data_IF_316321369420
#
_entry.id   IF_316321369420
#
_cell.length_a   1.000
_cell.length_b   1.000
_cell.length_c   1.000
_cell.angle_alpha   90.00
_cell.angle_beta   90.00
_cell.angle_gamma   90.00
#
_symmetry.space_group_name_H-M   'P 1'
#
loop_
_entity.id
_entity.type
_entity.pdbx_description
1 polymer ?
#
# COMPACT_ATOMS: atom_id res chain seq x y z
N UNK A 1 13.20 -26.12 -21.17
CA UNK A 1 11.89 -24.45 -21.57
C UNK A 1 12.61 -23.33 -20.47
N UNK A 2 13.50 -22.75 -21.78
CA UNK A 2 13.97 -21.74 -21.27
C UNK A 2 13.25 -20.82 -21.55
N UNK A 3 12.49 -20.04 -20.17
CA UNK A 3 11.78 -19.17 -19.96
C UNK A 3 12.39 -17.95 -20.20
N UNK A 4 11.99 -17.04 -21.59
CA UNK A 4 12.79 -15.80 -21.76
C UNK A 4 13.15 -15.17 -20.28
N UNK A 5 14.43 -14.77 -20.25
CA UNK A 5 14.63 -13.83 -18.63
C UNK A 5 14.47 -12.27 -19.74
N UNK A 6 13.59 -11.73 -19.49
CA UNK A 6 13.60 -10.21 -19.62
C UNK A 6 14.95 -9.57 -19.52
N UNK A 7 15.83 -8.87 -20.22
CA UNK A 7 16.85 -8.40 -20.16
C UNK A 7 17.24 -7.40 -19.42
N UNK A 8 17.32 -6.95 -18.27
CA UNK A 8 18.21 -6.56 -17.08
C UNK A 8 17.61 -4.28 -17.41
N UNK A 9 18.07 -4.49 -18.73
CA UNK A 9 18.06 -2.47 -19.31
C UNK A 9 16.44 -2.57 -19.33
N UNK A 10 15.51 -3.90 -19.60
CA UNK A 10 13.97 -3.58 -20.33
C UNK A 10 12.73 -3.24 -18.78
N UNK A 11 13.66 -4.03 -17.83
CA UNK A 11 12.95 -3.51 -16.05
C UNK A 11 13.96 -2.20 -15.72
N UNK A 12 15.00 -2.17 -16.05
CA UNK A 12 15.51 -0.48 -15.63
C UNK A 12 14.26 0.53 -16.29
N UNK A 13 14.53 0.39 -17.79
CA UNK A 13 13.34 1.27 -18.82
C UNK A 13 12.30 1.25 -17.86
N UNK A 14 11.73 0.21 -17.97
CA UNK A 14 10.10 0.44 -17.29
C UNK A 14 10.31 0.91 -15.85
N UNK A 15 11.11 0.71 -14.52
CA UNK A 15 11.15 1.28 -13.97
C UNK A 15 11.26 2.69 -14.09
N UNK A 16 12.37 3.13 -15.05
CA UNK A 16 12.85 4.68 -14.81
C UNK A 16 11.37 5.29 -15.42
N UNK A 17 10.88 4.56 -16.49
CA UNK A 17 9.16 5.00 -17.03
C UNK A 17 8.17 5.26 -16.11
N UNK A 18 7.98 4.45 -15.31
CA UNK A 18 6.98 4.66 -13.87
C UNK A 18 7.61 5.65 -13.27
N UNK A 19 8.86 5.62 -12.47
CA UNK A 19 9.20 7.08 -12.03
C UNK A 19 9.22 8.44 -12.79
N UNK A 20 9.50 8.47 -14.44
CA UNK A 20 9.16 9.69 -14.65
C UNK A 20 7.87 10.08 -15.11
N UNK A 21 6.86 8.71 -15.33
CA UNK A 21 5.26 9.14 -15.08
C UNK A 21 5.06 9.67 -13.70
N UNK A 22 5.54 9.31 -12.44
CA UNK A 22 4.80 9.66 -11.57
C UNK A 22 5.52 10.91 -11.24
N UNK A 23 6.96 11.08 -11.66
CA UNK A 23 7.31 12.69 -11.40
C UNK A 23 6.70 13.77 -12.48
N UNK A 24 6.25 12.90 -13.68
CA UNK A 24 5.30 13.95 -14.60
C UNK A 24 3.61 13.96 -13.75
N UNK A 25 3.53 13.08 -13.31
CA UNK A 25 1.96 13.24 -12.94
C UNK A 25 1.96 14.22 -11.61
N UNK A 26 2.71 14.33 -10.43
CA UNK A 26 3.14 15.44 -9.36
C UNK A 26 4.17 17.12 -9.81
N UNK A 27 3.90 17.01 -11.45
CA UNK A 27 4.88 18.17 -12.00
C UNK A 27 3.77 18.75 -12.25
N UNK A 28 2.59 17.75 -12.67
CA UNK A 28 1.03 18.71 -13.64
C UNK A 28 0.09 18.26 -12.05
N UNK A 29 0.25 18.07 -10.97
CA UNK A 29 -0.56 18.65 -9.93
C UNK A 29 0.20 19.54 -9.00
N UNK A 30 1.68 19.71 -8.98
CA UNK A 30 1.50 20.43 -8.81
C UNK A 30 1.84 22.31 -8.95
N UNK A 31 1.25 22.61 -10.47
CA UNK A 31 0.92 23.09 -11.39
C UNK A 31 -0.48 23.73 -11.28
N UNK A 32 -1.12 23.03 -10.76
CA UNK A 32 -2.68 23.16 -10.38
C UNK A 32 -2.56 24.02 -8.83
N UNK A 33 -2.86 25.48 -9.10
CA UNK A 33 -3.01 26.11 -7.68
C UNK A 33 -4.47 25.49 -6.92
N UNK A 34 -4.21 25.41 -5.42
CA UNK A 34 -4.92 24.98 -4.62
C UNK A 34 -5.77 26.38 -4.75
N UNK A 35 -7.50 26.11 -4.50
CA UNK A 35 -8.21 27.48 -4.38
C UNK A 35 -8.03 28.35 -3.39
N UNK A 36 -8.05 29.74 -3.30
CA UNK A 36 -7.57 30.63 -1.86
C UNK A 36 -8.27 30.16 -0.97
N UNK A 37 -9.87 30.09 -1.24
CA UNK A 37 -10.91 29.61 -0.01
C UNK A 37 -10.47 28.48 0.87
N UNK A 38 -9.74 27.62 0.25
CA UNK A 38 -9.39 26.20 0.68
C UNK A 38 -7.66 26.70 1.53
N UNK A 39 -6.80 27.28 1.14
CA UNK A 39 -5.77 28.10 1.71
C UNK A 39 -6.24 28.61 3.12
N UNK A 40 -7.51 29.79 2.97
CA UNK A 40 -7.77 30.99 3.99
C UNK A 40 -8.44 29.88 5.31
N UNK A 41 -8.82 28.26 4.70
CA UNK A 41 -9.46 27.53 5.94
C UNK A 41 -8.08 26.66 6.50
N UNK A 42 -7.31 26.51 5.78
CA UNK A 42 -6.01 25.78 6.41
C UNK A 42 -5.39 26.78 7.26
N UNK A 43 -5.08 28.18 6.81
CA UNK A 43 -4.16 29.18 7.57
C UNK A 43 -5.37 29.05 9.04
N UNK A 44 -6.73 29.54 9.04
CA UNK A 44 -7.56 29.67 9.88
C UNK A 44 -7.48 28.47 11.16
N UNK A 45 -7.14 27.13 10.37
CA UNK A 45 -7.09 26.00 11.20
C UNK A 45 -5.86 26.15 11.93
N UNK A 46 -4.80 26.88 11.47
CA UNK A 46 -3.40 27.18 12.04
C UNK A 46 -3.73 28.27 13.07
N UNK A 47 -4.61 29.24 13.50
CA UNK A 47 -4.47 30.10 14.00
C UNK A 47 -3.51 31.21 13.05
N UNK A 48 -3.36 31.14 12.27
CA UNK A 48 -2.36 32.02 11.47
C UNK A 48 -3.33 32.89 10.11
N UNK A 49 -3.06 33.74 9.84
CA UNK A 49 -3.41 34.87 9.17
C UNK A 49 -2.46 34.57 7.39
N UNK A 50 -3.44 34.43 6.64
CA UNK A 50 -2.92 34.14 5.22
C UNK A 50 -2.14 35.48 4.90
N UNK A 51 -0.93 35.43 3.81
CA UNK A 51 -0.45 36.54 3.51
C UNK A 51 -0.71 36.68 2.67
N UNK A 52 -1.02 38.11 1.74
CA UNK A 52 -1.72 38.74 0.70
C UNK A 52 -1.10 38.23 -0.19
N UNK A 53 -1.94 37.35 -1.54
CA UNK A 53 -0.86 36.89 -2.72
C UNK A 53 -0.43 35.62 -2.61
N UNK A 54 -0.82 35.04 -1.37
CA UNK A 54 -0.18 33.63 -1.31
C UNK A 54 -1.04 32.76 -2.14
N UNK A 55 0.18 31.96 -2.68
CA UNK A 55 -0.69 30.75 -3.94
C UNK A 55 0.28 29.51 -3.92
N UNK A 56 -0.26 28.35 -3.51
CA UNK A 56 0.91 27.16 -3.93
C UNK A 56 0.00 25.85 -4.36
N UNK A 57 0.45 25.41 -5.56
CA UNK A 57 0.64 24.21 -5.79
C UNK A 57 -0.18 22.98 -5.23
N UNK A 58 -0.68 22.14 -5.94
CA UNK A 58 -1.03 20.47 -4.85
C UNK A 58 0.44 20.02 -5.09
N UNK A 59 1.25 19.63 -4.02
CA UNK A 59 1.73 19.20 -3.84
C UNK A 59 1.48 17.42 -3.35
N UNK A 60 2.86 17.19 -3.62
CA UNK A 60 2.22 15.84 -3.26
C UNK A 60 2.42 15.10 -1.43
N UNK A 61 1.77 14.90 -1.41
CA UNK A 61 1.20 14.47 0.58
C UNK A 61 2.42 13.97 0.45
N UNK A 62 3.40 13.79 1.56
CA UNK A 62 4.68 12.93 2.03
C UNK A 62 4.23 11.47 2.40
N UNK A 63 2.88 11.48 2.91
CA UNK A 63 2.83 10.01 3.12
C UNK A 63 2.61 9.11 1.62
N UNK A 64 2.14 9.75 0.66
CA UNK A 64 2.15 9.19 -0.99
C UNK A 64 3.65 9.26 -1.06
N UNK A 65 4.70 9.84 -1.07
CA UNK A 65 5.90 9.21 -0.85
C UNK A 65 6.60 8.85 -0.38
N UNK A 66 5.72 8.18 1.00
CA UNK A 66 6.64 6.95 1.73
C UNK A 66 5.93 5.69 0.98
N UNK A 67 4.66 6.09 0.63
CA UNK A 67 4.35 4.83 0.31
C UNK A 67 4.99 4.23 -1.18
N UNK A 68 5.29 4.80 -1.99
CA UNK A 68 5.98 4.93 -3.56
C UNK A 68 7.46 3.96 -2.96
N UNK A 69 8.13 4.76 -1.84
CA UNK A 69 9.62 4.47 -1.34
C UNK A 69 8.97 3.22 -1.06
N UNK A 70 8.55 2.92 -0.10
CA UNK A 70 8.55 1.24 0.23
C UNK A 70 7.90 0.62 -0.55
N UNK A 71 6.82 1.30 -1.70
CA UNK A 71 6.51 -0.33 -2.41
C UNK A 71 7.58 -0.86 -3.65
N UNK A 72 8.87 0.30 -3.98
CA UNK A 72 9.70 0.26 -5.01
C UNK A 72 10.80 -0.60 -3.66
N UNK A 73 10.86 0.15 -2.62
CA UNK A 73 11.99 -0.78 -2.21
C UNK A 73 11.23 -2.76 -1.35
N UNK A 74 10.25 -2.97 -1.19
CA UNK A 74 9.22 -4.43 -1.30
C UNK A 74 9.47 -4.74 -2.35
N UNK A 75 9.32 -4.01 -3.14
CA UNK A 75 9.70 -5.13 -4.68
C UNK A 75 10.51 -5.42 -4.93
N UNK A 76 11.85 -4.61 -4.41
CA UNK A 76 12.98 -4.70 -4.91
C UNK A 76 13.75 -5.85 -3.76
N UNK A 77 13.04 -6.23 -2.88
CA UNK A 77 13.13 -6.84 -1.41
C UNK A 77 12.25 -8.55 -2.00
N UNK A 78 11.09 -8.30 -2.40
CA UNK A 78 10.48 -9.58 -3.42
C UNK A 78 10.93 -9.80 -4.60
N UNK A 79 11.61 -9.17 -5.50
CA UNK A 79 11.67 -9.27 -6.52
C UNK A 79 13.32 -10.18 -7.04
N UNK A 80 14.57 -9.24 -6.34
CA UNK A 80 15.79 -9.15 -6.50
C UNK A 80 16.22 -10.14 -5.14
N UNK A 81 15.88 -10.10 -4.58
CA UNK A 81 16.65 -10.52 -2.61
C UNK A 81 16.70 -11.98 -2.77
N UNK A 82 17.50 -12.94 -2.18
CA UNK A 82 16.71 -14.17 -1.51
C UNK A 82 16.37 -14.41 -0.48
N UNK A 83 15.78 -13.29 0.15
CA UNK A 83 14.67 -13.38 1.13
C UNK A 83 13.24 -13.26 0.42
N UNK A 84 13.18 -12.93 -0.44
CA UNK A 84 11.53 -12.59 -1.28
C UNK A 84 11.97 -13.93 -2.33
N UNK A 85 12.83 -14.49 -3.10
CA UNK A 85 12.48 -15.92 -3.69
C UNK A 85 12.54 -17.03 -2.74
N UNK A 86 13.20 -17.16 -0.96
CA UNK A 86 12.98 -18.20 0.21
C UNK A 86 11.08 -17.77 0.48
N UNK A 87 11.34 -16.42 0.53
CA UNK A 87 9.46 -16.42 0.47
C UNK A 87 8.45 -17.26 -0.05
N UNK A 88 8.26 -16.99 -1.16
CA UNK A 88 7.86 -17.72 -2.32
C UNK A 88 7.82 -18.95 -2.95
N UNK A 89 9.13 -19.19 -2.58
CA UNK A 89 9.90 -21.11 -2.48
C UNK A 89 8.88 -21.33 -1.20
N UNK A 90 9.05 -21.04 -0.22
CA UNK A 90 8.36 -21.34 1.19
C UNK A 90 6.47 -21.32 1.13
N UNK A 91 6.10 -20.25 0.70
CA UNK A 91 4.62 -20.21 0.56
C UNK A 91 4.29 -21.30 -0.63
N UNK A 92 4.91 -21.48 -1.11
CA UNK A 92 4.38 -22.95 -2.49
C UNK A 92 4.36 -24.09 -1.87
N UNK A 93 5.51 -24.31 -1.54
CA UNK A 93 5.70 -25.77 -0.85
C UNK A 93 6.85 -25.87 0.48
N UNK A 94 6.26 -25.64 1.78
CA UNK A 94 7.04 -25.57 2.72
C UNK A 94 7.96 -26.93 3.07
N UNK A 95 7.78 -27.83 3.01
CA UNK A 95 8.12 -29.04 3.04
C UNK A 95 9.36 -29.40 2.01
N UNK A 96 9.24 -28.98 0.85
CA UNK A 96 9.82 -29.33 -0.36
C UNK A 96 11.34 -27.64 0.30
N UNK A 97 10.92 -26.84 0.43
CA UNK A 97 12.05 -25.83 0.97
C UNK A 97 12.68 -26.03 1.95
N UNK A 98 12.39 -26.43 2.95
CA UNK A 98 12.89 -27.19 4.26
C UNK A 98 13.70 -28.83 3.69
N UNK A 99 13.69 -29.02 2.83
CA UNK A 99 14.34 -30.11 2.48
C UNK A 99 15.27 -29.39 1.65
N UNK A 100 15.19 -28.43 0.54
CA UNK A 100 16.03 -27.71 0.00
C UNK A 100 17.50 -26.81 0.73
N UNK A 101 17.17 -26.97 2.18
CA UNK A 101 17.76 -26.52 3.16
C UNK A 101 17.63 -24.85 3.82
N UNK A 102 16.20 -24.48 3.10
CA UNK A 102 15.79 -23.34 3.91
C UNK A 102 15.14 -23.02 5.53
N UNK A 103 15.95 -22.14 6.16
CA UNK A 103 15.42 -22.58 7.25
C UNK A 103 14.16 -21.42 7.27
N UNK A 104 12.75 -22.47 7.40
CA UNK A 104 11.51 -21.63 7.55
C UNK A 104 11.32 -21.24 8.68
N UNK A 105 11.33 -21.25 9.63
CA UNK A 105 11.38 -20.87 11.14
C UNK A 105 12.21 -19.72 11.35
N UNK A 106 13.28 -19.12 10.58
CA UNK A 106 14.14 -17.92 10.61
C UNK A 106 13.92 -17.02 9.42
N UNK A 107 13.02 -17.88 8.47
CA UNK A 107 12.52 -17.15 7.32
C UNK A 107 11.25 -16.27 8.00
N UNK A 108 10.19 -17.01 8.51
CA UNK A 108 9.05 -16.56 9.28
C UNK A 108 9.15 -15.19 10.39
N UNK A 109 10.47 -15.67 11.06
CA UNK A 109 10.51 -14.30 12.40
C UNK A 109 10.99 -13.48 11.52
N UNK A 110 11.82 -13.01 10.24
CA UNK A 110 12.02 -12.08 9.35
C UNK A 110 11.15 -11.87 8.43
N UNK A 111 10.03 -12.16 8.17
CA UNK A 111 8.58 -11.92 7.52
C UNK A 111 7.68 -11.23 8.47
N UNK A 112 7.44 -11.67 9.46
CA UNK A 112 6.59 -11.03 11.06
C UNK A 112 7.60 -9.41 11.56
N UNK A 113 9.32 -9.83 11.40
CA UNK A 113 10.08 -8.60 11.55
C UNK A 113 9.77 -7.41 10.51
N UNK A 114 9.77 -7.56 9.90
CA UNK A 114 9.48 -6.65 8.25
C UNK A 114 8.13 -6.26 7.91
N UNK A 115 7.16 -7.09 8.45
CA UNK A 115 5.69 -6.81 8.96
C UNK A 115 5.42 -5.71 9.67
N UNK A 116 6.34 -6.08 11.14
CA UNK A 116 6.08 -5.24 11.95
C UNK A 116 6.68 -3.84 12.19
N UNK A 117 7.75 -3.88 10.93
CA UNK A 117 8.35 -2.40 10.40
C UNK A 117 7.55 -1.89 9.83
N UNK A 118 6.72 -2.28 9.04
CA UNK A 118 5.46 -1.52 7.97
C UNK A 118 3.99 -1.36 8.92
N UNK A 119 4.19 -1.92 9.89
CA UNK A 119 2.76 -1.98 10.60
C UNK A 119 3.11 -0.37 11.28
N UNK A 120 4.62 0.03 12.36
CA UNK A 120 4.68 0.97 12.70
C UNK A 120 4.79 1.88 12.07
N UNK A 121 5.35 1.87 10.41
CA UNK A 121 5.36 2.99 9.62
C UNK A 121 3.87 3.27 9.29
N UNK A 122 3.60 2.72 9.00
CA UNK A 122 1.75 2.66 8.97
C UNK A 122 1.08 3.48 9.87
N UNK A 123 1.10 3.11 11.17
CA UNK A 123 0.72 3.83 12.72
C UNK A 123 1.24 5.24 12.60
N UNK A 124 2.86 5.77 12.41
CA UNK A 124 3.28 6.93 12.55
C UNK A 124 2.72 7.68 11.21
N UNK A 125 2.47 7.53 10.01
CA UNK A 125 2.05 8.02 9.19
C UNK A 125 0.52 9.00 9.64
N UNK A 126 -0.29 7.36 9.64
CA UNK A 126 -1.79 7.94 9.90
C UNK A 126 -1.81 8.46 11.57
N UNK A 127 -1.25 8.78 12.81
CA UNK A 127 -1.11 9.27 14.20
C UNK A 127 -0.69 10.93 13.39
N UNK A 128 0.27 10.98 12.58
CA UNK A 128 0.68 12.36 11.94
C UNK A 128 -0.54 13.04 11.22
N UNK A 129 -1.50 12.49 10.78
CA UNK A 129 -2.53 13.26 9.68
C UNK A 129 -4.06 13.31 11.11
N UNK A 130 -3.84 12.59 12.05
CA UNK A 130 -5.32 12.63 12.37
C UNK A 130 -5.13 13.89 14.10
N UNK A 131 -3.83 14.12 14.12
CA UNK A 131 -3.86 15.17 14.80
C UNK A 131 -4.44 15.06 16.38
N UNK A 132 -5.18 13.63 16.76
CA UNK A 132 -5.83 13.22 17.64
C UNK A 132 -5.67 11.56 17.65
N UNK A 133 -5.88 10.98 19.04
CA UNK A 133 -5.58 9.80 19.17
C UNK A 133 -6.88 9.35 19.77
N UNK A 134 -7.65 8.08 18.65
CA UNK A 134 -8.62 7.98 19.05
C UNK A 134 -8.24 6.15 19.32
N UNK A 135 -8.34 5.92 20.76
CA UNK A 135 -8.39 4.27 20.85
C UNK A 135 -8.57 3.27 19.89
N UNK A 136 -9.59 3.31 18.95
CA UNK A 136 -10.12 2.06 18.03
C UNK A 136 -9.35 2.65 16.56
N UNK A 137 -8.03 3.45 16.47
CA UNK A 137 -7.43 3.51 15.35
C UNK A 137 -6.64 2.07 14.84
N UNK A 138 -7.20 1.82 13.87
CA UNK A 138 -6.89 0.07 13.05
C UNK A 138 -7.24 -1.03 13.39
N UNK A 139 -8.62 -0.83 14.14
CA UNK A 139 -9.72 -1.83 15.01
C UNK A 139 -10.35 -2.25 13.50
N UNK A 140 -9.80 -3.50 13.15
CA UNK A 140 -10.03 -4.44 11.88
C UNK A 140 -9.41 -4.26 10.63
N UNK A 141 -8.52 -3.29 10.88
CA UNK A 141 -7.76 -3.04 9.60
C UNK A 141 -6.98 -4.18 9.01
N UNK A 142 -6.37 -5.30 10.01
CA UNK A 142 -6.09 -6.51 9.20
C UNK A 142 -7.16 -7.66 8.76
N UNK A 143 -8.21 -7.20 8.82
CA UNK A 143 -9.27 -8.06 7.88
C UNK A 143 -9.27 -6.81 6.10
N UNK A 144 -9.25 -5.78 6.42
CA UNK A 144 -8.88 -4.81 5.11
C UNK A 144 -7.71 -5.14 4.79
N UNK A 145 -6.81 -5.23 4.98
CA UNK A 145 -5.68 -5.36 4.69
C UNK A 145 -5.17 -6.43 3.79
N UNK A 146 -5.56 -8.20 4.54
CA UNK A 146 -5.79 -9.09 3.77
C UNK A 146 -6.98 -8.80 2.74
N UNK A 147 -7.98 -8.29 3.03
CA UNK A 147 -9.29 -8.24 1.40
C UNK A 147 -8.59 -7.82 0.52
N UNK A 148 -7.54 -6.38 0.94
CA UNK A 148 -6.81 -5.77 -0.37
C UNK A 148 -5.72 -6.58 -0.78
N UNK A 149 -4.83 -7.48 0.22
CA UNK A 149 -3.76 -8.50 -0.81
C UNK A 149 -4.77 -9.84 -1.83
N UNK A 150 -5.65 -10.04 -1.05
CA UNK A 150 -6.70 -11.19 -2.03
C UNK A 150 -7.03 -10.29 -3.22
N UNK A 151 -7.85 -9.35 -2.97
CA UNK A 151 -7.98 -8.90 -4.07
C UNK A 151 -7.21 -7.87 -5.72
N UNK A 152 -6.03 -7.75 -5.06
CA UNK A 152 -4.39 -7.87 -5.74
C UNK A 152 -4.17 -9.08 -6.25
N UNK A 153 -4.39 -10.15 -5.72
CA UNK A 153 -4.67 -11.51 -6.96
C UNK A 153 -2.69 -11.73 -5.65
N UNK A 154 -2.81 -11.94 -4.28
CA UNK A 154 -2.18 -12.90 -3.79
C UNK A 154 -2.98 -13.44 -2.88
N UNK A 155 -2.21 -15.15 -3.79
CA UNK A 155 -2.80 -16.00 -2.95
C UNK A 155 -2.85 -16.48 -1.56
N UNK A 156 -4.33 -16.72 -0.80
CA UNK A 156 -3.93 -16.99 0.39
C UNK A 156 -2.98 -18.60 0.68
N UNK A 157 -3.06 -19.44 -0.66
CA UNK A 157 -2.66 -20.86 -0.65
C UNK A 157 -1.24 -20.67 -0.30
N UNK A 158 -0.63 -19.20 -0.63
CA UNK A 158 0.67 -18.72 -0.58
C UNK A 158 1.27 -18.97 -2.41
N UNK A 159 2.70 -18.84 -1.97
CA UNK A 159 3.63 -18.64 -2.90
C UNK A 159 2.76 -18.05 -3.91
N UNK A 160 2.67 -17.38 -4.54
CA UNK A 160 1.61 -15.77 -5.62
C UNK A 160 1.65 -14.83 -4.79
N UNK A 161 2.03 -13.56 -5.63
CA UNK A 161 1.24 -12.59 -4.93
C UNK A 161 2.34 -11.59 -5.68
N UNK A 162 2.11 -9.82 -5.83
CA UNK A 162 2.55 -9.14 -6.57
C UNK A 162 2.25 -7.71 -5.23
N UNK A 163 3.50 -7.14 -5.41
CA UNK A 163 3.24 -5.44 -4.50
C UNK A 163 2.45 -4.39 -5.25
N UNK A 164 2.28 -4.91 -6.25
CA UNK A 164 1.42 -4.00 -7.17
C UNK A 164 -0.02 -4.19 -7.27
N UNK A 165 -0.37 -5.39 -7.17
CA UNK A 165 -1.56 -6.26 -6.82
C UNK A 165 -2.14 -5.54 -5.29
N UNK A 166 -1.17 -5.79 -4.32
CA UNK A 166 -1.50 -5.23 -2.99
C UNK A 166 -1.84 -3.78 -3.28
N UNK A 167 -1.44 -2.80 -3.45
CA UNK A 167 -1.57 -1.56 -3.39
C UNK A 167 -3.01 -1.30 -4.56
N UNK A 168 -2.97 -2.17 -5.58
CA UNK A 168 -4.28 -2.07 -6.31
C UNK A 168 -5.54 -1.86 -5.70
N UNK A 169 -5.39 -3.30 -4.90
CA UNK A 169 -6.38 -3.90 -4.22
C UNK A 169 -6.64 -3.06 -2.82
N UNK A 170 -5.41 -2.68 -2.41
CA UNK A 170 -5.91 -1.57 -1.13
C UNK A 170 -6.56 -0.02 -1.60
N UNK A 171 -6.34 0.71 -3.00
CA UNK A 171 -7.07 1.55 -3.47
C UNK A 171 -8.44 1.15 -3.86
N UNK A 172 -8.47 0.13 -4.35
CA UNK A 172 -9.86 -0.64 -4.38
C UNK A 172 -10.76 -0.65 -3.16
N UNK A 173 -10.28 -1.19 -2.07
CA UNK A 173 -10.50 -1.13 -0.84
C UNK A 173 -11.04 -0.11 -0.25
N UNK A 174 -9.87 1.31 -0.40
CA UNK A 174 -10.25 2.26 0.06
C UNK A 174 -11.30 3.70 -0.82
N UNK A 175 -11.37 3.36 -2.59
CA UNK A 175 -12.41 3.67 -2.63
C UNK A 175 -13.29 3.23 -2.42
N UNK A 176 -13.76 2.58 -1.97
CA UNK A 176 -15.09 1.61 -1.33
C UNK A 176 -15.60 1.99 0.19
N UNK A 177 -14.55 2.33 0.79
CA UNK A 177 -14.99 2.89 2.27
C UNK A 177 -15.07 4.06 1.90
N UNK A 178 -14.19 5.01 1.12
CA UNK A 178 -14.53 6.43 0.62
C UNK A 178 -16.05 6.60 0.33
N UNK A 179 -17.01 5.56 -0.86
CA UNK A 179 -17.58 5.61 -1.19
C UNK A 179 -19.09 5.93 -0.34
N UNK A 180 -18.64 4.47 0.72
CA UNK A 180 -19.49 4.20 1.60
C UNK A 180 -19.77 5.55 2.66
N UNK A 181 -18.41 6.12 2.68
CA UNK A 181 -18.63 7.62 3.65
C UNK A 181 -19.36 7.82 3.10
N UNK A 182 -18.79 9.07 2.22
CA UNK A 182 -19.53 10.31 1.43
C UNK A 182 -21.21 9.79 1.17
N UNK A 183 -21.73 8.65 1.30
CA UNK A 183 -23.24 8.34 0.67
C UNK A 183 -24.27 8.20 2.45
N UNK A 184 -23.34 8.28 3.28
CA UNK A 184 -23.54 8.53 4.75
C UNK A 184 -23.89 6.71 5.20
N UNK A 185 -23.19 5.74 5.18
CA UNK A 185 -23.10 4.60 5.69
C UNK A 185 -22.61 4.48 6.72
N UNK A 186 -22.81 4.09 7.98
CA UNK A 186 -22.70 4.22 9.23
C UNK A 186 -21.28 2.93 9.00
N UNK A 187 -20.45 2.77 9.76
CA UNK A 187 -19.51 2.17 10.26
C UNK A 187 -19.76 0.34 9.79
N UNK A 188 -20.62 0.32 10.87
CA UNK A 188 -21.62 -1.69 10.80
C UNK A 188 -21.69 -1.78 9.95
N UNK A 189 -22.00 -1.19 9.35
CA UNK A 189 -22.39 -1.68 7.29
C UNK A 189 -21.10 -1.82 6.53
N UNK A 190 -20.24 -0.50 6.53
CA UNK A 190 -19.13 -0.46 6.19
C UNK A 190 -18.35 -1.95 6.39
N UNK A 191 -17.98 -2.61 7.85
CA UNK A 191 -16.93 -3.44 7.88
C UNK A 191 -18.21 -4.82 7.40
N UNK A 192 -19.14 -4.82 7.75
CA UNK A 192 -20.27 -5.76 7.07
C UNK A 192 -19.71 -6.03 5.43
N UNK A 193 -19.70 -4.91 4.35
CA UNK A 193 -19.81 -4.92 3.43
C UNK A 193 -18.10 -5.30 3.27
N UNK A 194 -17.18 -4.98 3.33
CA UNK A 194 -15.72 -5.32 3.71
C UNK A 194 -15.53 -6.69 4.16
N UNK A 195 -16.31 -7.51 4.98
CA UNK A 195 -16.47 -8.97 5.60
C UNK A 195 -16.74 -9.50 4.21
N UNK A 196 -17.63 -9.26 3.59
CA UNK A 196 -18.46 -9.39 2.31
C UNK A 196 -17.54 -10.06 1.14
N UNK A 197 -16.84 -8.54 0.84
CA UNK A 197 -16.00 -8.96 -0.11
C UNK A 197 -14.77 -9.51 -0.08
N UNK A 198 -14.21 -9.74 1.08
CA UNK A 198 -13.17 -10.77 1.93
C UNK A 198 -13.32 -12.25 1.52
N UNK A 199 -14.78 -12.36 1.69
CA UNK A 199 -15.24 -13.99 1.49
C UNK A 199 -15.15 -14.25 -0.17
N UNK A 200 -15.74 -13.56 -0.74
CA UNK A 200 -16.12 -13.53 -2.05
C UNK A 200 -14.43 -13.14 -2.58
N UNK A 201 -14.00 -12.83 -2.52
CA UNK A 201 -12.28 -12.54 -3.06
C UNK A 201 -12.20 -14.30 -2.63
N UNK A 202 -12.22 -14.47 -1.33
CA UNK A 202 -11.38 -16.00 -1.15
C UNK A 202 -11.99 -17.07 -1.92
N UNK A 203 -13.32 -16.82 -2.12
CA UNK A 203 -14.32 -17.75 -3.02
C UNK A 203 -13.74 -18.06 -4.34
N UNK A 204 -13.08 -17.08 -4.82
CA UNK A 204 -12.73 -16.81 -6.09
C UNK A 204 -11.66 -17.42 -6.55
N UNK A 205 -10.66 -17.39 -5.26
CA UNK A 205 -9.41 -18.05 -5.15
C UNK A 205 -8.88 -19.63 -4.76
N UNK A 206 -10.27 -19.84 -4.33
CA UNK A 206 -10.16 -21.93 -4.64
C UNK A 206 -10.86 -22.09 -5.82
#
# INVERSE_FOLDING_TARGET
HDFPVKPVWAEALMSLFAVAAIMGFVAILASYEIPSRRLERMFEARGEVMPEGFTTGYGLPLSVLILILVAVAMTIVARRTRLGRYIFATGGNPDAAELSGINTRLLTVKVFAIMGMLAALSAAVASARLTNHANDIGTLDELRVIAAAVIGGTALSGGFGTIYGAILGALIMQSLQSGMAMVGVDAPFQNIVVGSVLVLAVLIDI
#
